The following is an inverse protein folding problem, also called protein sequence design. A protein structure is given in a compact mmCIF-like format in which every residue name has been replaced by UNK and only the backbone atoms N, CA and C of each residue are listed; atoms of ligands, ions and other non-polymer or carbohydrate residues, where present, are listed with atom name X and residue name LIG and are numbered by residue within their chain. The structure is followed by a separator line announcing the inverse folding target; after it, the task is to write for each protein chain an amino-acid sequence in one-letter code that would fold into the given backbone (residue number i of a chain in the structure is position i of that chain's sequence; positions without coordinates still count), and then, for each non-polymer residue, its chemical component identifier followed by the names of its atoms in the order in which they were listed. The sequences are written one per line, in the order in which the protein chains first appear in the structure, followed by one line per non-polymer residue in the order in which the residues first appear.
data_IF_261282489386
#
_entry.id   IF_261282489386
#
_cell.length_a   1.000
_cell.length_b   1.000
_cell.length_c   1.000
_cell.angle_alpha   90.00
_cell.angle_beta   90.00
_cell.angle_gamma   90.00
#
_symmetry.space_group_name_H-M   'P 1'
#
loop_
_entity.id
_entity.type
_entity.pdbx_description
1 polymer ?
#
# COMPACT_ATOMS: atom_id res chain seq x y z
N UNK A 1 -4.05 6.50 44.21
CA UNK A 1 -3.26 7.23 43.58
C UNK A 1 -3.03 6.43 42.02
N UNK A 2 -4.01 6.67 40.83
CA UNK A 2 -4.21 5.91 39.96
C UNK A 2 -2.85 6.87 38.56
N UNK A 3 -1.96 6.31 38.30
CA UNK A 3 -1.45 6.97 37.19
C UNK A 3 -1.64 7.20 35.82
N UNK A 4 -1.94 8.30 35.21
CA UNK A 4 -2.40 8.48 33.67
C UNK A 4 -1.87 7.58 33.00
N UNK A 5 -2.85 6.57 32.44
CA UNK A 5 -2.15 6.02 30.97
C UNK A 5 -2.37 6.69 29.92
N UNK A 6 -1.34 6.80 29.02
CA UNK A 6 -0.49 7.23 28.26
C UNK A 6 -2.10 6.84 27.14
N UNK A 7 -2.53 7.44 26.31
CA UNK A 7 -3.42 6.83 25.23
C UNK A 7 -2.56 6.47 23.76
N UNK A 8 -3.01 5.20 23.58
CA UNK A 8 -2.04 4.59 22.49
C UNK A 8 -1.45 5.68 21.46
N UNK A 9 -1.80 6.68 20.91
CA UNK A 9 -1.59 7.62 20.04
C UNK A 9 -0.30 8.31 20.70
N UNK A 10 -0.21 8.69 21.93
CA UNK A 10 0.88 9.64 22.96
C UNK A 10 2.27 8.25 23.06
N UNK A 11 1.66 7.13 23.16
CA UNK A 11 2.66 5.88 23.61
C UNK A 11 3.64 5.74 22.02
N UNK A 12 2.35 5.94 20.53
CA UNK A 12 3.44 5.33 19.73
C UNK A 12 4.02 6.61 19.42
N UNK A 13 3.77 8.32 19.46
CA UNK A 13 4.66 9.11 19.04
C UNK A 13 6.25 9.00 19.77
N UNK A 14 5.60 8.48 21.32
CA UNK A 14 6.89 8.58 22.48
C UNK A 14 8.18 7.60 22.15
N UNK A 15 7.07 6.57 21.50
CA UNK A 15 8.29 4.80 20.97
C UNK A 15 8.87 5.78 19.42
N UNK A 16 8.32 6.23 18.68
CA UNK A 16 9.10 6.38 17.63
C UNK A 16 9.93 7.90 17.28
N UNK A 17 9.84 8.42 18.45
CA UNK A 17 11.10 9.41 18.92
C UNK A 17 11.60 9.09 19.19
N UNK A 18 11.88 7.68 20.31
CA UNK A 18 12.97 7.40 21.01
C UNK A 18 13.96 6.44 19.70
N UNK A 19 13.41 6.13 18.87
CA UNK A 19 13.65 4.85 17.91
C UNK A 19 14.72 5.89 17.32
N UNK A 20 14.53 6.42 16.65
CA UNK A 20 15.09 7.51 15.31
C UNK A 20 16.06 8.29 15.13
N UNK A 21 16.43 8.74 16.80
CA UNK A 21 17.40 10.18 16.27
C UNK A 21 17.84 10.65 17.80
N UNK A 22 19.47 10.58 18.03
CA UNK A 22 19.85 11.44 18.82
C UNK A 22 19.98 12.81 18.20
N UNK A 23 19.04 13.19 18.06
CA UNK A 23 18.95 14.70 17.16
C UNK A 23 17.77 15.06 19.03
N UNK A 24 17.79 15.72 19.47
CA UNK A 24 18.18 16.88 20.42
C UNK A 24 16.69 17.75 20.45
N UNK A 25 15.80 17.43 20.35
CA UNK A 25 14.61 18.50 20.36
C UNK A 25 14.41 19.37 21.43
N UNK A 26 14.64 20.61 21.12
CA UNK A 26 14.93 21.44 22.28
C UNK A 26 13.15 21.26 23.30
N UNK A 27 13.19 20.65 24.51
CA UNK A 27 12.19 20.16 24.79
C UNK A 27 11.26 21.64 25.12
N UNK A 28 11.55 23.11 24.63
CA UNK A 28 11.05 24.18 24.95
C UNK A 28 10.17 24.71 24.74
N UNK A 29 9.35 24.11 23.75
CA UNK A 29 7.63 24.67 22.77
C UNK A 29 6.97 23.63 23.13
N UNK A 30 6.73 22.59 23.83
CA UNK A 30 5.95 21.69 23.79
C UNK A 30 4.59 22.66 24.68
N UNK A 31 4.10 23.62 24.60
CA UNK A 31 2.84 24.23 24.99
C UNK A 31 1.59 23.00 24.65
N UNK A 32 0.91 22.75 25.95
CA UNK A 32 -0.38 21.78 26.03
C UNK A 32 -1.21 21.97 24.79
N UNK A 33 -1.05 21.53 24.11
CA UNK A 33 -2.08 22.23 22.84
C UNK A 33 -3.53 21.64 23.90
N UNK A 34 -4.25 21.99 24.47
CA UNK A 34 -5.20 21.20 25.36
C UNK A 34 -6.32 21.14 24.05
N UNK A 35 -7.51 20.40 23.86
CA UNK A 35 -8.36 19.85 22.89
C UNK A 35 -9.10 20.90 22.04
N UNK A 36 -8.60 22.09 22.58
CA UNK A 36 -9.39 23.23 21.60
C UNK A 36 -8.12 24.24 21.38
N UNK A 37 -7.01 23.94 21.52
CA UNK A 37 -5.73 24.73 21.36
C UNK A 37 -5.83 25.10 19.85
N UNK A 38 -6.10 26.43 19.22
CA UNK A 38 -5.94 26.80 17.03
C UNK A 38 -4.49 26.92 17.71
N UNK A 39 -4.09 25.67 17.03
CA UNK A 39 -2.17 26.21 16.32
C UNK A 39 -2.82 27.60 15.40
N UNK A 40 -1.58 28.42 15.57
CA UNK A 40 -1.88 29.66 15.28
C UNK A 40 -1.45 29.66 13.58
N UNK A 41 -1.91 29.60 12.58
CA UNK A 41 -2.06 29.56 11.57
C UNK A 41 0.03 29.59 10.34
N UNK A 42 0.40 30.26 11.58
CA UNK A 42 1.62 30.91 11.60
C UNK A 42 3.19 29.23 11.66
N UNK A 43 2.37 28.06 12.91
CA UNK A 43 3.07 27.02 12.98
C UNK A 43 2.78 26.27 11.93
N UNK A 44 1.56 26.22 11.33
CA UNK A 44 1.35 24.95 9.94
C UNK A 44 2.11 25.37 8.89
N UNK A 45 1.82 26.74 8.23
CA UNK A 45 2.69 27.62 7.44
C UNK A 45 4.07 26.65 7.43
N UNK A 46 4.62 27.13 8.42
CA UNK A 46 6.39 26.89 8.52
C UNK A 46 6.30 25.09 8.67
N UNK A 47 5.69 24.49 9.23
CA UNK A 47 5.80 23.14 8.77
C UNK A 47 5.20 22.48 7.18
N UNK A 48 4.65 22.79 6.72
CA UNK A 48 4.14 23.04 5.58
C UNK A 48 5.17 23.68 4.33
N UNK A 49 6.43 24.99 4.74
CA UNK A 49 6.93 25.27 4.20
C UNK A 49 8.54 24.24 4.41
N UNK A 50 8.78 23.56 5.53
CA UNK A 50 9.85 23.09 5.46
C UNK A 50 9.62 21.25 5.13
N UNK A 51 8.69 20.76 5.17
CA UNK A 51 8.17 19.93 4.46
C UNK A 51 8.22 19.67 2.96
N UNK A 52 7.88 20.93 2.66
CA UNK A 52 8.64 21.62 1.19
C UNK A 52 9.26 21.92 0.43
N UNK A 53 10.53 21.41 1.24
CA UNK A 53 12.49 21.50 0.88
C UNK A 53 12.13 21.27 -0.36
N UNK A 54 12.45 21.95 -1.30
CA UNK A 54 12.68 21.66 -2.55
C UNK A 54 13.56 21.06 -3.42
N UNK A 55 12.95 19.84 -3.20
CA UNK A 55 13.59 18.74 -4.28
C UNK A 55 12.95 18.67 -5.59
N UNK A 56 13.25 18.78 -6.50
CA UNK A 56 12.34 18.76 -7.59
C UNK A 56 11.79 17.25 -7.83
N UNK A 57 10.53 16.91 -7.82
CA UNK A 57 9.58 15.48 -7.95
C UNK A 57 10.92 15.11 -8.94
N UNK A 58 11.11 13.70 -8.57
CA UNK A 58 11.96 12.78 -9.40
C UNK A 58 10.33 11.86 -9.92
N UNK A 59 9.85 12.66 -11.74
CA UNK A 59 9.34 12.29 -12.36
C UNK A 59 9.58 11.11 -13.30
N UNK A 60 9.25 10.06 -13.00
CA UNK A 60 9.26 8.46 -13.80
C UNK A 60 7.81 8.73 -14.89
N UNK A 61 8.13 8.68 -16.26
CA UNK A 61 6.40 8.59 -17.18
C UNK A 61 6.50 7.30 -17.45
N UNK A 62 5.25 6.95 -17.82
CA UNK A 62 5.58 5.19 -17.89
C UNK A 62 5.58 5.39 -19.02
N UNK A 63 6.17 4.24 -20.04
CA UNK A 63 6.85 3.80 -21.00
C UNK A 63 5.59 2.84 -21.56
N UNK A 64 5.54 1.98 -22.74
CA UNK A 64 5.07 1.07 -23.47
C UNK A 64 5.62 -0.02 -22.56
N UNK A 65 7.01 0.09 -22.38
CA UNK A 65 7.14 -1.16 -22.65
C UNK A 65 7.66 -1.16 -21.29
N UNK A 66 6.72 -0.60 -20.23
CA UNK A 66 6.18 -1.35 -19.06
C UNK A 66 5.22 -2.49 -18.77
N UNK A 67 4.13 -2.51 -20.09
CA UNK A 67 3.34 -2.42 -19.87
C UNK A 67 3.57 -4.46 -20.68
N UNK A 68 3.27 -5.55 -19.69
CA UNK A 68 3.28 -7.11 -19.96
C UNK A 68 2.42 -7.89 -20.38
N UNK A 69 2.48 -8.76 -21.49
CA UNK A 69 0.69 -9.18 -21.79
C UNK A 69 0.46 -10.48 -21.07
N UNK A 70 -0.75 -10.42 -20.20
CA UNK A 70 -0.80 -11.54 -19.08
C UNK A 70 -1.86 -12.46 -19.78
N UNK A 71 -2.28 -11.98 -20.80
CA UNK A 71 -3.65 -13.34 -21.51
C UNK A 71 -3.75 -14.90 -21.21
N UNK A 72 -2.15 -15.14 -21.50
CA UNK A 72 -2.01 -16.56 -21.52
C UNK A 72 -1.66 -16.76 -20.15
N UNK A 73 -1.59 -15.99 -18.89
CA UNK A 73 -1.60 -16.34 -17.49
C UNK A 73 -3.09 -16.49 -16.57
N UNK A 74 -3.72 -17.25 -16.90
CA UNK A 74 -4.90 -17.38 -16.36
C UNK A 74 -4.82 -18.77 -15.18
N UNK A 75 -4.15 -18.77 -13.95
CA UNK A 75 -4.32 -19.90 -13.34
C UNK A 75 -5.40 -20.35 -12.72
N UNK A 76 -6.29 -19.50 -11.98
CA UNK A 76 -7.14 -19.69 -11.70
C UNK A 76 -8.83 -18.91 -12.51
N UNK A 77 -10.05 -19.82 -12.56
CA UNK A 77 -11.10 -18.94 -13.31
C UNK A 77 -11.51 -18.31 -12.52
N UNK A 78 -11.41 -18.26 -11.08
CA UNK A 78 -12.17 -16.97 -10.20
C UNK A 78 -11.26 -16.85 -8.98
N UNK A 79 -10.89 -16.18 -8.13
CA UNK A 79 -10.60 -15.69 -7.08
C UNK A 79 -11.28 -15.71 -5.43
N UNK A 80 -12.43 -15.91 -5.74
CA UNK A 80 -13.04 -16.54 -4.45
C UNK A 80 -12.88 -17.60 -3.80
N UNK A 81 -12.63 -17.35 -2.57
CA UNK A 81 -12.60 -18.65 -1.57
C UNK A 81 -13.55 -19.44 -1.63
N UNK A 82 -14.61 -19.10 -1.36
CA UNK A 82 -16.07 -20.00 -1.54
C UNK A 82 -16.85 -20.33 -2.37
N UNK A 83 -17.36 -21.31 -2.30
CA UNK A 83 -18.86 -21.80 -3.65
C UNK A 83 -19.46 -21.76 -3.32
N UNK A 84 -20.31 -22.16 -2.12
CA UNK A 84 -21.73 -22.29 -2.20
C UNK A 84 -21.85 -20.69 -1.43
N UNK A 85 -23.60 -20.48 -1.98
CA UNK A 85 -24.31 -19.46 -0.37
C UNK A 85 -23.53 -19.43 0.91
N UNK A 86 -23.60 -18.55 1.48
CA UNK A 86 -23.50 -18.49 2.56
C UNK A 86 -21.13 -18.73 3.05
N UNK A 87 -20.61 -18.52 1.92
CA UNK A 87 -18.95 -18.98 2.18
C UNK A 87 -18.61 -17.70 2.05
N UNK A 88 -17.39 -17.55 2.19
CA UNK A 88 -16.56 -16.55 1.54
C UNK A 88 -16.16 -15.75 0.37
N UNK A 89 -16.76 -14.87 0.15
CA UNK A 89 -16.77 -13.44 -0.64
C UNK A 89 -15.48 -12.99 -1.13
N UNK A 90 -15.60 -12.62 -2.51
CA UNK A 90 -14.20 -11.76 -3.03
C UNK A 90 -13.85 -10.65 -1.92
N UNK A 91 -15.32 -10.03 -1.33
CA UNK A 91 -15.94 -8.66 -0.56
C UNK A 91 -14.76 -9.00 0.86
N UNK A 92 -14.79 -10.09 1.54
CA UNK A 92 -14.50 -10.49 2.63
C UNK A 92 -13.26 -10.36 2.78
N UNK A 93 -12.27 -10.68 1.46
CA UNK A 93 -11.11 -11.04 1.78
C UNK A 93 -10.01 -9.67 1.79
N UNK A 94 -9.07 -9.69 3.03
CA UNK A 94 -8.63 -8.44 3.27
C UNK A 94 -7.50 -8.43 2.26
N UNK A 95 -6.28 -9.21 1.74
CA UNK A 95 -5.77 -9.48 0.55
C UNK A 95 -5.21 -10.28 0.09
N UNK A 96 -4.87 -11.01 -1.38
CA UNK A 96 -3.80 -11.75 -1.68
C UNK A 96 -2.30 -11.78 -1.69
N UNK A 97 -1.82 -13.03 -2.12
CA UNK A 97 -0.12 -13.05 -2.09
C UNK A 97 -0.07 -13.82 -3.65
N UNK A 98 0.41 -13.42 -4.24
CA UNK A 98 0.79 -14.55 -5.74
C UNK A 98 2.17 -14.89 -5.12
N UNK A 99 2.24 -16.51 -5.51
CA UNK A 99 3.87 -17.32 -5.45
C UNK A 99 4.17 -16.92 -7.08
N UNK A 100 5.48 -17.04 -7.29
CA UNK A 100 5.99 -16.86 -8.69
C UNK A 100 5.60 -18.30 -9.45
N UNK A 101 5.00 -19.18 -8.83
CA UNK A 101 5.02 -20.68 -9.27
C UNK A 101 3.32 -20.20 -9.58
N UNK A 102 2.22 -19.67 -9.50
CA UNK A 102 1.46 -18.85 -10.10
C UNK A 102 0.02 -19.87 -8.82
N UNK A 103 0.78 -19.85 -7.86
CA UNK A 103 -0.42 -20.09 -6.24
C UNK A 103 -0.67 -19.31 -5.80
N UNK A 104 -2.12 -19.21 -5.37
CA UNK A 104 -2.55 -17.73 -4.95
C UNK A 104 -2.89 -18.35 -3.14
N UNK A 105 -2.23 -17.31 -2.39
CA UNK A 105 -2.85 -17.25 -0.88
C UNK A 105 -3.91 -15.96 -0.90
N UNK A 106 -4.35 -16.07 0.14
CA UNK A 106 -5.63 -15.39 0.79
C UNK A 106 -5.42 -15.10 2.30
N UNK A 107 -6.05 -14.16 2.51
CA UNK A 107 -6.43 -13.62 4.49
C UNK A 107 -7.44 -13.14 4.70
N UNK A 108 -8.19 -13.30 5.50
CA UNK A 108 -10.01 -12.79 5.14
C UNK A 108 -9.31 -11.17 6.67
N UNK A 109 -8.66 -12.00 7.91
CA UNK A 109 -8.12 -10.69 9.11
C UNK A 109 -6.93 -10.31 8.27
N UNK A 110 -6.20 -9.16 8.61
CA UNK A 110 -4.84 -8.76 8.77
C UNK A 110 -4.00 -9.01 9.82
N UNK A 111 -4.37 -10.03 10.79
CA UNK A 111 -2.91 -10.54 12.32
C UNK A 111 -3.16 -11.74 11.83
N UNK A 112 -3.98 -12.54 10.55
CA UNK A 112 -4.20 -14.01 10.37
C UNK A 112 -3.17 -14.20 9.20
N UNK A 113 -2.87 -15.70 8.93
CA UNK A 113 -1.54 -16.65 8.18
C UNK A 113 -2.57 -16.04 6.86
N UNK A 114 -1.82 -16.17 5.67
CA UNK A 114 -2.09 -16.32 4.49
C UNK A 114 -2.50 -17.88 4.13
N UNK A 115 -3.84 -18.14 3.63
CA UNK A 115 -4.47 -19.44 3.38
C UNK A 115 -4.08 -20.07 1.96
N UNK A 116 -4.30 -21.19 1.46
CA UNK A 116 -3.75 -21.70 0.46
C UNK A 116 -5.45 -21.33 -0.26
N UNK A 117 -5.45 -20.74 -1.88
CA UNK A 117 -6.75 -20.68 -2.32
C UNK A 117 -7.37 -22.41 -2.64
N UNK A 118 -8.95 -22.36 -2.26
CA UNK A 118 -9.55 -23.66 -1.84
C UNK A 118 -9.85 -23.90 -3.60
N UNK A 119 -8.89 -24.05 -4.67
CA UNK A 119 -9.31 -23.99 -5.92
C UNK A 119 -8.21 -24.96 -6.52
N UNK A 120 -8.53 -25.61 -7.24
CA UNK A 120 -7.27 -26.75 -8.46
C UNK A 120 -6.88 -25.17 -9.74
N UNK A 121 -5.27 -25.54 -9.75
CA UNK A 121 -5.01 -24.56 -10.63
C UNK A 121 -5.53 -24.85 -12.16
N UNK A 122 -5.84 -23.96 -13.01
CA UNK A 122 -6.38 -24.84 -14.58
C UNK A 122 -4.92 -24.86 -15.29
N UNK A 123 -4.34 -24.54 -15.20
CA UNK A 123 -3.13 -24.58 -15.83
C UNK A 123 -1.38 -24.20 -15.06
N UNK A 124 -0.79 -25.67 -15.31
CA UNK A 124 0.68 -25.31 -14.16
C UNK A 124 1.56 -24.95 -15.61
N UNK A 125 2.13 -23.66 -15.29
CA UNK A 125 3.04 -23.15 -15.93
C UNK A 125 4.53 -23.53 -15.30
N UNK A 126 5.44 -23.92 -15.99
CA UNK A 126 7.35 -24.26 -15.63
C UNK A 126 7.76 -22.67 -15.44
N UNK A 127 8.03 -22.11 -16.44
CA UNK A 127 8.52 -21.28 -17.43
C UNK A 127 7.59 -19.89 -17.43
N UNK A 128 7.97 -18.86 -16.57
CA UNK A 128 7.25 -17.37 -16.76
C UNK A 128 7.72 -16.28 -17.27
N UNK A 129 8.28 -16.58 -18.48
CA UNK A 129 8.70 -15.14 -19.25
C UNK A 129 7.26 -14.34 -19.88
N UNK A 130 7.05 -13.63 -19.71
CA UNK A 130 5.97 -12.37 -19.89
C UNK A 130 5.74 -11.86 -20.86
N UNK A 131 5.49 -11.83 -21.88
CA UNK A 131 5.73 -11.10 -22.93
C UNK A 131 5.60 -9.47 -23.37
N UNK A 132 5.84 -8.62 -23.79
CA UNK A 132 5.62 -7.51 -24.03
C UNK A 132 3.99 -6.85 -23.95
N UNK A 133 3.33 -6.18 -23.83
CA UNK A 133 2.32 -6.07 -24.32
C UNK A 133 1.86 -5.20 -25.78
N UNK A 134 2.95 -4.45 -25.87
CA UNK A 134 3.15 -3.41 -27.26
C UNK A 134 4.36 -3.93 -27.72
N UNK A 135 4.57 -3.83 -28.74
CA UNK A 135 5.92 -3.96 -29.57
C UNK A 135 7.01 -2.65 -29.70
N UNK A 136 5.87 -1.66 -29.53
CA UNK A 136 6.15 -0.57 -30.02
C UNK A 136 5.33 0.30 -29.35
N UNK A 137 5.65 1.70 -29.22
CA UNK A 137 4.31 2.92 -29.05
C UNK A 137 3.27 3.47 -30.38
N UNK A 138 1.84 2.85 -29.52
CA UNK A 138 1.30 3.26 -31.21
C UNK A 138 1.39 4.73 -31.35
N UNK A 139 1.39 5.05 -32.55
CA UNK A 139 1.08 6.39 -33.27
C UNK A 139 -0.32 6.92 -32.93
N UNK A 140 0.02 8.04 -32.40
CA UNK A 140 -1.62 8.81 -32.34
C UNK A 140 -1.95 9.19 -33.83
N UNK A 141 -3.53 8.84 -33.66
CA UNK A 141 -4.12 9.28 -35.27
C UNK A 141 -4.26 10.68 -35.05
N UNK A 142 -4.40 11.58 -36.46
CA UNK A 142 -4.17 12.75 -36.42
C UNK A 142 -5.82 13.92 -36.19
N UNK A 143 -6.59 12.31 -36.57
CA UNK A 143 -7.86 13.17 -36.19
C UNK A 143 -8.39 13.37 -34.27
N UNK A 144 -6.96 12.73 -33.67
CA UNK A 144 -7.49 13.23 -32.15
C UNK A 144 -6.98 14.27 -31.66
N UNK A 145 -6.88 15.36 -32.17
CA UNK A 145 -5.48 17.06 -32.71
C UNK A 145 -6.83 17.72 -33.87
#
# INVERSE_FOLDING_TARGET
MFLPTLSVGEWMVKEYAKKDSGMNLPEENLQRAGRNGRSTNESRQTLQKEARRAQPYHVKYVNYADFRDFKGFQFYSSIRPGRKPGDLLVSDVCSYKYSPCGEMFYKVNYIDSYESLPKRLTTKHKNFVIPPLYISQPKINKEKY
#
